data_IF_025026291309
#
_entry.id   IF_025026291309
#
_cell.length_a   1.000
_cell.length_b   1.000
_cell.length_c   1.000
_cell.angle_alpha   90.00
_cell.angle_beta   90.00
_cell.angle_gamma   90.00
#
_symmetry.space_group_name_H-M   'P 1'
#
loop_
_entity.id
_entity.type
_entity.pdbx_description
1 polymer ?
#
# COMPACT_ATOMS: atom_id res chain seq x y z
N UNK A 1 -12.35 17.90 -26.50
CA UNK A 1 -12.22 17.65 -24.77
C UNK A 1 -10.29 17.67 -24.20
N UNK A 2 -10.09 18.99 -23.49
CA UNK A 2 -9.19 18.55 -23.14
C UNK A 2 -8.88 17.54 -22.47
N UNK A 3 -7.37 16.74 -22.57
CA UNK A 3 -6.85 15.69 -21.58
C UNK A 3 -6.50 16.59 -20.47
N UNK A 4 -7.08 16.12 -19.28
CA UNK A 4 -6.75 16.36 -18.11
C UNK A 4 -5.81 14.98 -17.55
N UNK A 5 -4.56 15.42 -16.71
CA UNK A 5 -3.80 13.94 -15.66
C UNK A 5 -5.10 13.78 -15.12
N UNK A 6 -4.83 12.33 -14.77
CA UNK A 6 -5.86 11.45 -14.02
C UNK A 6 -4.74 10.49 -12.81
N UNK A 7 -5.10 11.21 -11.76
CA UNK A 7 -4.38 10.33 -10.77
C UNK A 7 -5.31 9.16 -9.83
N UNK A 8 -4.74 8.64 -9.60
CA UNK A 8 -5.72 7.21 -8.57
C UNK A 8 -5.11 7.75 -7.26
N UNK A 9 -5.96 8.84 -6.60
CA UNK A 9 -5.81 8.97 -5.20
C UNK A 9 -5.20 8.07 -4.54
N UNK A 10 -5.99 6.84 -4.09
CA UNK A 10 -5.91 6.10 -2.77
C UNK A 10 -6.83 4.69 -3.60
N UNK A 11 -5.98 3.71 -3.33
CA UNK A 11 -6.06 2.23 -2.81
C UNK A 11 -5.31 1.65 -2.24
N UNK A 12 -6.16 -0.16 -1.77
CA UNK A 12 -5.14 -0.29 -0.40
C UNK A 12 -5.76 -1.60 -0.55
N UNK A 13 -5.26 -3.03 0.16
CA UNK A 13 -5.29 -4.35 0.25
C UNK A 13 -5.04 -5.04 1.64
N UNK A 14 -6.03 -5.31 2.29
CA UNK A 14 -5.37 -6.06 3.70
C UNK A 14 -4.68 -6.96 3.65
N UNK A 15 -3.69 -7.41 4.46
CA UNK A 15 -2.72 -8.63 4.57
C UNK A 15 -3.88 -9.63 4.63
N UNK A 16 -3.26 -10.97 3.91
CA UNK A 16 -4.07 -12.57 3.91
C UNK A 16 -4.54 -12.76 5.39
N UNK A 17 -5.73 -13.15 5.10
CA UNK A 17 -6.79 -14.01 6.32
C UNK A 17 -6.83 -12.52 7.41
N UNK A 18 -7.12 -10.97 6.98
CA UNK A 18 -6.93 -10.05 7.59
C UNK A 18 -5.93 -9.80 8.95
N UNK A 19 -4.69 -10.41 9.03
CA UNK A 19 -3.82 -10.09 9.91
C UNK A 19 -3.09 -8.68 9.88
N UNK A 20 -2.84 -8.57 11.16
CA UNK A 20 -2.69 -7.20 11.08
C UNK A 20 -0.85 -7.30 11.52
N UNK A 21 0.16 -8.06 11.76
CA UNK A 21 1.54 -8.35 12.73
C UNK A 21 2.61 -8.10 10.74
N UNK A 22 2.98 -7.43 11.17
CA UNK A 22 4.17 -6.87 10.35
C UNK A 22 4.81 -8.34 9.61
N UNK A 23 5.26 -8.59 8.94
CA UNK A 23 5.96 -9.81 7.58
C UNK A 23 4.72 -10.37 7.66
N UNK A 24 3.11 -10.46 8.33
CA UNK A 24 2.43 -11.25 7.74
C UNK A 24 2.37 -11.63 6.43
N UNK A 25 1.94 -12.97 5.87
CA UNK A 25 1.72 -12.48 4.30
C UNK A 25 0.95 -12.03 3.59
N UNK A 26 1.18 -11.37 2.37
CA UNK A 26 0.86 -10.13 1.66
C UNK A 26 0.47 -10.23 0.44
N UNK A 27 0.04 -11.96 0.44
CA UNK A 27 -0.59 -12.54 -1.43
C UNK A 27 -1.00 -11.99 -2.09
N UNK A 28 -2.48 -11.57 -1.57
CA UNK A 28 -3.72 -10.67 -1.66
C UNK A 28 -3.15 -9.28 -2.77
N UNK A 29 -2.78 -8.60 -1.44
CA UNK A 29 -2.07 -7.65 -1.65
C UNK A 29 -0.95 -7.63 -2.39
N UNK A 30 -0.23 -8.01 -2.94
CA UNK A 30 0.63 -7.88 -3.62
C UNK A 30 0.17 -8.64 -5.36
N UNK A 31 -0.57 -9.20 -5.49
CA UNK A 31 -1.35 -9.53 -6.55
C UNK A 31 -2.27 -8.64 -7.16
N UNK A 32 -3.23 -7.66 -6.34
CA UNK A 32 -3.86 -6.59 -6.24
C UNK A 32 -2.59 -5.28 -6.73
N UNK A 33 -2.12 -5.11 -6.03
CA UNK A 33 -0.67 -4.25 -6.20
C UNK A 33 -0.29 -4.00 -7.44
N UNK A 34 0.10 -5.18 -8.21
CA UNK A 34 0.76 -5.71 -9.21
C UNK A 34 -0.30 -5.37 -10.48
N UNK A 35 -1.91 -5.96 -10.21
CA UNK A 35 -2.64 -5.85 -11.08
C UNK A 35 -2.62 -4.34 -11.50
N UNK A 36 -3.17 -3.44 -10.27
CA UNK A 36 -3.30 -1.88 -10.44
C UNK A 36 -2.42 -0.79 -10.79
N UNK A 37 -1.23 -1.20 -10.78
CA UNK A 37 0.25 -1.32 -11.43
C UNK A 37 0.39 -1.20 -12.97
N UNK A 38 -0.13 -2.36 -13.38
CA UNK A 38 0.11 -2.68 -14.70
C UNK A 38 -1.14 -2.34 -15.29
N UNK A 39 -2.10 -1.57 -14.96
CA UNK A 39 -3.09 -0.55 -15.52
C UNK A 39 -2.71 0.57 -15.48
N UNK A 40 -2.14 1.16 -14.76
CA UNK A 40 -1.40 2.67 -15.14
C UNK A 40 -0.77 2.47 -15.67
N UNK A 41 0.38 1.43 -15.75
CA UNK A 41 1.43 1.68 -16.80
C UNK A 41 0.88 1.65 -18.18
N UNK A 42 -0.17 0.65 -18.73
CA UNK A 42 -0.17 0.14 -19.71
C UNK A 42 -1.29 1.46 -20.85
N UNK A 43 -2.48 1.57 -19.65
CA UNK A 43 -3.39 2.62 -19.90
C UNK A 43 -2.64 3.67 -20.98
N UNK A 44 -1.77 4.50 -20.15
CA UNK A 44 -1.26 5.94 -21.10
C UNK A 44 -2.33 6.85 -20.25
N UNK A 45 -3.29 6.98 -19.34
CA UNK A 45 -4.18 8.02 -19.34
C UNK A 45 -4.06 8.38 -18.33
N UNK A 46 -3.46 7.37 -17.06
CA UNK A 46 -2.91 7.48 -15.62
C UNK A 46 -1.59 8.30 -15.41
N UNK A 47 -1.84 9.46 -14.72
CA UNK A 47 -0.55 9.93 -14.44
C UNK A 47 0.56 9.42 -13.43
N UNK A 48 -0.58 9.28 -12.66
CA UNK A 48 0.08 8.53 -10.88
C UNK A 48 -0.85 7.92 -10.15
N UNK A 49 -0.38 7.01 -9.16
CA UNK A 49 -1.41 6.79 -7.91
C UNK A 49 -0.72 6.92 -7.19
N UNK A 50 -1.27 7.13 -5.48
CA UNK A 50 -1.05 6.60 -4.04
C UNK A 50 -1.65 5.85 -3.62
N UNK A 51 -0.89 4.60 -2.86
CA UNK A 51 -1.25 4.07 -2.28
C UNK A 51 -1.53 3.95 -0.65
N UNK A 52 -2.78 3.20 -0.22
CA UNK A 52 -3.07 3.43 1.42
C UNK A 52 -2.27 1.88 1.53
N UNK A 53 -1.47 2.48 2.61
CA UNK A 53 -0.98 3.17 2.63
C UNK A 53 0.33 3.32 3.59
N UNK A 54 1.55 3.92 3.87
CA UNK A 54 3.12 3.45 4.26
C UNK A 54 3.36 3.76 5.72
N UNK A 55 3.29 2.87 6.14
CA UNK A 55 3.39 1.97 7.88
C UNK A 55 5.04 2.16 7.86
N UNK A 56 6.04 2.19 7.14
CA UNK A 56 7.25 2.25 7.29
C UNK A 56 7.88 1.64 8.28
N UNK A 57 8.88 1.92 9.17
CA UNK A 57 9.34 0.95 9.89
C UNK A 57 8.53 0.92 11.02
N UNK A 58 7.53 1.51 11.14
CA UNK A 58 6.08 1.24 12.86
C UNK A 58 5.99 0.23 12.82
N UNK A 59 5.71 0.06 14.36
CA UNK A 59 5.21 -1.48 14.95
C UNK A 59 4.07 -1.66 15.79
N UNK A 60 3.31 -2.78 14.82
CA UNK A 60 2.20 -2.57 15.50
C UNK A 60 2.03 -3.24 16.76
N UNK A 61 1.53 -2.55 18.34
CA UNK A 61 1.82 -3.28 19.74
C UNK A 61 0.25 -3.38 19.82
N UNK A 62 -0.44 -2.76 19.04
CA UNK A 62 -2.21 -3.99 19.70
C UNK A 62 -2.56 -3.42 18.28
N UNK A 63 -4.16 -4.11 18.54
CA UNK A 63 -5.16 -4.65 17.17
C UNK A 63 -5.78 -2.85 17.13
N UNK A 64 -6.28 -2.20 18.10
CA UNK A 64 -6.72 -1.09 18.60
C UNK A 64 -5.56 0.04 18.65
N UNK A 65 -5.26 1.42 18.16
CA UNK A 65 -4.06 2.17 18.73
C UNK A 65 -4.88 2.32 19.94
N UNK A 66 -3.42 2.58 20.75
CA UNK A 66 -3.58 2.94 22.10
C UNK A 66 -2.52 4.35 22.28
N UNK A 67 -2.32 4.84 23.43
CA UNK A 67 -1.67 5.93 23.72
C UNK A 67 -0.83 5.15 23.74
N UNK A 68 0.45 5.49 23.10
CA UNK A 68 1.97 5.85 22.83
C UNK A 68 2.44 4.25 22.23
N UNK A 69 1.25 3.99 21.30
CA UNK A 69 2.04 3.43 20.37
C UNK A 69 2.09 3.96 19.23
N UNK A 70 3.21 3.23 18.19
CA UNK A 70 3.78 4.34 16.85
C UNK A 70 2.14 4.32 15.73
N UNK A 71 2.52 5.64 15.10
CA UNK A 71 1.56 5.41 14.54
C UNK A 71 1.94 4.87 12.95
N UNK A 72 0.91 4.02 12.44
CA UNK A 72 1.17 3.39 10.94
C UNK A 72 0.23 4.20 10.29
N UNK A 73 0.09 3.63 9.43
CA UNK A 73 -0.73 4.51 8.21
C UNK A 73 -2.73 3.93 8.39
N UNK A 74 -2.86 2.91 9.15
CA UNK A 74 -4.27 2.32 9.29
C UNK A 74 -4.58 3.45 10.35
N UNK A 75 -6.15 4.21 10.58
CA UNK A 75 -6.47 5.43 11.38
C UNK A 75 -6.62 4.58 12.92
N UNK A 76 -6.83 5.16 13.93
CA UNK A 76 -6.19 4.97 15.37
C UNK A 76 -7.61 3.70 15.51
N UNK A 77 -9.00 4.14 14.70
CA UNK A 77 -9.78 3.07 15.26
C UNK A 77 -10.16 2.53 14.61
N UNK A 78 -9.16 1.83 13.42
CA UNK A 78 -9.30 0.73 12.82
C UNK A 78 -7.76 -0.27 13.12
N UNK A 79 -8.39 -1.42 12.97
CA UNK A 79 -7.13 -2.50 13.05
C UNK A 79 -5.82 -2.08 12.38
N UNK A 80 -4.72 -1.75 13.46
CA UNK A 80 -3.84 -1.63 13.24
C UNK A 80 -2.82 -2.89 12.59
N UNK A 81 -2.25 -1.46 11.09
CA UNK A 81 -1.22 -2.75 10.89
C UNK A 81 -2.03 -3.69 9.82
N UNK A 82 -3.04 -3.57 9.17
CA UNK A 82 -4.11 -4.78 8.39
C UNK A 82 -4.05 -3.76 6.70
N UNK A 83 -3.69 -2.65 6.58
CA UNK A 83 -3.51 -2.43 5.18
C UNK A 83 -2.17 -1.36 4.72
N UNK A 84 -1.44 -0.53 5.96
CA UNK A 84 -0.44 -0.46 6.08
C UNK A 84 1.21 -1.25 5.46
N UNK A 85 1.97 -0.70 4.70
CA UNK A 85 2.71 -1.44 4.22
C UNK A 85 3.90 -0.77 5.13
N UNK A 86 4.81 -1.76 5.47
CA UNK A 86 5.95 -1.99 6.66
C UNK A 86 7.19 -2.18 5.17
N UNK A 87 8.27 -1.56 5.37
CA UNK A 87 9.66 -1.85 5.29
C UNK A 87 9.63 -3.57 5.68
N UNK A 88 9.50 -4.35 6.48
CA UNK A 88 9.38 -5.78 6.75
C UNK A 88 8.63 -6.61 5.33
N UNK A 89 7.51 -5.96 5.06
CA UNK A 89 6.72 -6.63 3.62
C UNK A 89 7.33 -6.46 2.40
N UNK A 90 8.43 -6.93 1.96
CA UNK A 90 9.52 -7.12 1.53
C UNK A 90 9.23 -6.88 -0.45
N UNK A 91 8.31 -8.17 -0.46
CA UNK A 91 7.33 -8.29 -1.60
C UNK A 91 6.55 -7.47 -1.94
N UNK A 92 5.87 -6.61 -1.46
CA UNK A 92 4.84 -5.12 -1.46
C UNK A 92 5.92 -4.41 -2.03
N UNK A 93 7.03 -4.26 -0.94
CA UNK A 93 8.07 -2.85 -1.69
C UNK A 93 8.58 -3.03 -2.82
N UNK A 94 9.03 -4.29 -2.87
CA UNK A 94 9.67 -4.48 -4.26
C UNK A 94 8.97 -4.19 -5.77
N UNK A 95 7.39 -4.39 -5.16
CA UNK A 95 6.94 -4.57 -6.41
C UNK A 95 6.32 -2.59 -6.82
N UNK A 96 6.40 -2.27 -5.51
CA UNK A 96 6.04 -0.56 -5.56
C UNK A 96 7.23 0.30 -5.84
N UNK A 97 8.46 -0.14 -5.77
CA UNK A 97 10.19 -0.39 -6.44
C UNK A 97 9.88 -0.36 -8.12
N UNK A 98 9.64 -1.43 -8.21
CA UNK A 98 9.60 -1.66 -9.66
C UNK A 98 8.79 -0.59 -10.54
N UNK A 99 7.46 -0.44 -9.99
CA UNK A 99 6.78 -0.11 -10.64
C UNK A 99 7.15 1.57 -11.09
N UNK A 100 7.57 1.92 -9.67
CA UNK A 100 8.35 3.48 -9.74
C UNK A 100 9.53 3.69 -10.57
N UNK A 101 10.21 2.63 -10.90
CA UNK A 101 11.34 2.31 -12.33
C UNK A 101 10.65 2.18 -13.41
N UNK A 102 9.36 2.32 -13.37
CA UNK A 102 8.85 1.70 -14.90
C UNK A 102 8.47 2.89 -14.93
N UNK A 103 7.97 3.77 -14.10
CA UNK A 103 7.31 5.29 -14.79
C UNK A 103 8.24 6.24 -15.03
N UNK A 104 9.40 5.87 -14.25
CA UNK A 104 10.47 6.95 -14.19
C UNK A 104 10.82 7.23 -15.95
N UNK A 105 10.56 6.64 -16.82
CA UNK A 105 11.36 6.28 -18.40
C UNK A 105 10.57 6.85 -19.01
#
# INVERSE_FOLDING_TARGET
FRKRPVVLEEFGYPRDRFRFDAGSPTTGRDRYYSYVFSIIRDSGMIAGCNFWGWGGRAEVRNTIWQRWDDYVCDPAQEEQGLNSVFWKDRSTVRIIRQFAKDLAR
#
